data_IF_703402967439
#
_entry.id   IF_703402967439
#
_cell.length_a   1.000
_cell.length_b   1.000
_cell.length_c   1.000
_cell.angle_alpha   90.00
_cell.angle_beta   90.00
_cell.angle_gamma   90.00
#
_symmetry.space_group_name_H-M   'P 1'
#
loop_
_entity.id
_entity.type
_entity.pdbx_description
1 polymer ?
#
# COMPACT_ATOMS: atom_id res chain seq x y z
N UNK A 1 7.80 -11.22 1.79
CA UNK A 1 7.68 -11.55 0.40
C UNK A 1 6.52 -10.60 -0.18
N UNK A 2 7.00 -9.86 -1.34
CA UNK A 2 6.60 -8.76 -1.40
C UNK A 2 6.22 -9.26 -2.93
N UNK A 3 4.59 -9.05 -3.67
CA UNK A 3 3.67 -9.43 -4.71
C UNK A 3 3.28 -8.22 -5.10
N UNK A 4 3.33 -7.90 -6.19
CA UNK A 4 2.42 -6.95 -6.86
C UNK A 4 1.15 -7.07 -7.02
N UNK A 5 -0.27 -5.99 -7.25
CA UNK A 5 -1.06 -6.42 -7.28
C UNK A 5 -1.73 -5.60 -8.75
N UNK A 6 -2.84 -6.40 -9.58
CA UNK A 6 -3.69 -7.39 -8.69
C UNK A 6 -3.06 -8.59 -8.90
N UNK A 7 -3.14 -9.42 -8.43
CA UNK A 7 -3.26 -10.87 -7.86
C UNK A 7 -4.16 -11.73 -8.29
N UNK A 8 -4.12 -12.92 -8.98
CA UNK A 8 -5.09 -13.72 -9.49
C UNK A 8 -5.42 -15.17 -8.27
N UNK A 9 -6.48 -14.57 -8.08
CA UNK A 9 -6.86 -15.53 -6.78
C UNK A 9 -7.74 -17.03 -7.08
N UNK A 10 -8.09 -17.23 -8.29
CA UNK A 10 -8.74 -18.46 -8.62
C UNK A 10 -7.98 -19.55 -8.52
N UNK A 11 -8.67 -20.63 -7.95
CA UNK A 11 -8.17 -21.75 -7.78
C UNK A 11 -7.24 -22.94 -8.81
N UNK A 12 -6.01 -22.94 -9.04
CA UNK A 12 -5.46 -22.86 -9.53
C UNK A 12 -4.54 -22.11 -10.58
N UNK A 13 -4.62 -20.65 -10.23
CA UNK A 13 -3.15 -19.60 -10.36
C UNK A 13 -2.10 -19.94 -9.40
N UNK A 14 -1.41 -20.36 -10.00
CA UNK A 14 0.33 -20.31 -9.61
C UNK A 14 0.86 -19.85 -9.28
N UNK A 15 0.41 -18.33 -8.96
CA UNK A 15 0.68 -16.96 -8.53
C UNK A 15 1.57 -16.70 -7.54
N UNK A 16 1.33 -17.74 -6.28
CA UNK A 16 1.74 -17.42 -4.51
C UNK A 16 1.58 -19.19 -3.82
N UNK A 17 2.06 -19.30 -3.71
CA UNK A 17 1.81 -20.93 -3.10
C UNK A 17 0.86 -20.82 -1.50
N UNK A 18 -0.18 -22.35 -1.52
CA UNK A 18 -0.99 -21.55 -0.49
C UNK A 18 -0.48 -21.40 0.81
N UNK A 19 1.38 -22.16 1.02
CA UNK A 19 1.57 -22.10 2.32
C UNK A 19 2.06 -20.47 2.54
N UNK A 20 2.26 -19.92 1.76
CA UNK A 20 2.85 -18.40 1.69
C UNK A 20 1.19 -17.21 2.50
N UNK A 21 0.43 -17.65 2.27
CA UNK A 21 -0.61 -16.96 2.45
C UNK A 21 -0.32 -16.85 4.26
N UNK A 22 0.26 -17.94 5.12
CA UNK A 22 0.14 -17.85 6.49
C UNK A 22 1.76 -17.66 7.07
N UNK A 23 2.85 -16.96 5.97
CA UNK A 23 3.93 -16.51 6.11
C UNK A 23 4.01 -15.16 6.94
N UNK A 24 4.39 -15.11 8.04
CA UNK A 24 4.76 -13.48 8.56
C UNK A 24 5.33 -12.70 8.25
N UNK A 25 6.20 -13.43 7.01
CA UNK A 25 6.87 -12.02 6.11
C UNK A 25 5.74 -12.24 4.90
N UNK A 26 4.89 -12.24 4.32
CA UNK A 26 4.03 -11.55 3.14
C UNK A 26 3.42 -10.44 3.97
N UNK A 27 4.00 -9.52 2.35
CA UNK A 27 3.92 -8.24 2.73
C UNK A 27 3.41 -7.18 1.33
N UNK A 28 2.26 -8.14 1.07
CA UNK A 28 1.59 -7.76 -0.56
C UNK A 28 1.02 -6.13 0.15
N UNK A 29 0.40 -6.38 1.31
CA UNK A 29 -0.64 -5.46 1.19
C UNK A 29 0.04 -4.25 2.31
N UNK A 30 1.28 -4.16 2.67
CA UNK A 30 2.12 -3.07 2.92
C UNK A 30 2.85 -2.62 1.74
N UNK A 31 3.06 -3.76 0.67
CA UNK A 31 3.85 -2.86 -0.04
C UNK A 31 2.85 -1.98 -1.07
N UNK A 32 1.10 -2.34 -1.38
CA UNK A 32 0.43 -1.69 -1.95
C UNK A 32 0.37 -0.74 -0.98
N UNK A 33 0.18 -0.30 0.08
CA UNK A 33 0.22 0.98 1.06
C UNK A 33 1.03 2.04 1.13
N UNK A 34 2.64 1.26 1.45
CA UNK A 34 2.95 1.96 0.98
C UNK A 34 3.60 2.71 -0.23
N UNK A 35 2.90 2.42 -1.46
CA UNK A 35 3.17 2.55 -2.73
C UNK A 35 2.49 4.10 -2.54
N UNK A 36 1.19 4.51 -2.34
CA UNK A 36 0.68 5.78 -2.38
C UNK A 36 1.57 6.47 -1.73
N UNK A 37 2.56 6.85 -0.42
CA UNK A 37 3.62 7.57 0.25
C UNK A 37 4.58 7.50 -0.69
N UNK A 38 5.25 6.83 -1.55
CA UNK A 38 6.08 6.60 -2.87
C UNK A 38 6.00 7.38 -3.07
N UNK A 39 4.58 7.29 -4.24
CA UNK A 39 4.25 7.82 -5.16
C UNK A 39 4.12 9.65 -4.81
N UNK A 40 3.34 10.14 -3.75
CA UNK A 40 3.56 10.90 -3.15
C UNK A 40 4.91 12.01 -3.12
N UNK A 41 5.71 11.34 -2.80
CA UNK A 41 7.24 12.08 -2.25
C UNK A 41 7.44 11.94 -3.93
N UNK A 42 7.27 11.15 -4.90
CA UNK A 42 7.83 11.55 -6.18
C UNK A 42 7.45 12.24 -6.76
N UNK A 43 5.77 12.55 -7.22
CA UNK A 43 5.58 14.27 -8.02
C UNK A 43 5.64 15.17 -6.60
N UNK A 44 5.58 14.83 -5.17
CA UNK A 44 5.72 16.17 -4.98
C UNK A 44 7.40 16.62 -5.03
N UNK A 45 8.24 16.15 -5.15
CA UNK A 45 9.74 16.56 -5.61
C UNK A 45 9.93 16.89 -6.95
N UNK A 46 9.24 16.23 -7.76
CA UNK A 46 8.89 16.36 -9.21
C UNK A 46 8.49 18.26 -9.65
N UNK A 47 7.44 18.11 -9.00
CA UNK A 47 6.46 19.42 -9.15
C UNK A 47 7.36 20.48 -8.20
N UNK A 48 8.12 20.20 -7.27
CA UNK A 48 8.66 21.30 -6.67
C UNK A 48 7.48 22.24 -5.64
N UNK A 49 6.96 20.79 -4.99
CA UNK A 49 6.04 21.87 -4.04
C UNK A 49 5.87 21.06 -2.63
N UNK A 50 7.34 20.74 -2.09
CA UNK A 50 7.51 19.58 -0.83
C UNK A 50 6.84 20.61 0.61
N UNK A 51 7.36 21.94 0.05
CA UNK A 51 7.34 22.90 1.42
C UNK A 51 5.56 23.48 0.98
N UNK A 52 4.69 23.11 0.20
CA UNK A 52 3.18 23.44 0.70
C UNK A 52 2.79 22.14 0.73
N UNK A 53 2.65 21.38 0.99
CA UNK A 53 1.76 20.10 1.73
C UNK A 53 1.67 19.90 2.75
N UNK A 54 1.81 20.54 3.72
CA UNK A 54 1.66 20.83 5.07
C UNK A 54 0.47 21.95 5.19
N UNK A 55 0.68 23.07 4.42
CA UNK A 55 0.09 24.19 4.31
C UNK A 55 -1.33 23.52 3.92
N UNK A 56 -1.67 22.42 3.00
CA UNK A 56 -2.64 21.70 2.19
C UNK A 56 -3.36 20.65 3.12
N UNK A 57 -2.55 20.61 4.20
CA UNK A 57 -2.79 18.88 4.77
C UNK A 57 -4.04 19.35 5.69
N UNK A 58 -5.05 18.27 5.77
CA UNK A 58 -5.75 18.29 6.99
C UNK A 58 -6.43 16.81 7.48
N UNK A 59 -6.70 16.76 8.43
CA UNK A 59 -7.20 15.92 9.51
C UNK A 59 -8.33 14.51 8.15
N UNK A 60 -7.94 13.48 8.25
CA UNK A 60 -8.79 12.37 7.80
C UNK A 60 -10.10 12.24 8.98
N UNK A 61 -10.85 12.37 7.69
CA UNK A 61 -12.47 12.28 8.40
C UNK A 61 -13.07 11.07 8.51
N UNK A 62 -12.34 9.57 7.71
CA UNK A 62 -13.27 8.52 7.70
C UNK A 62 -12.58 7.89 8.95
N UNK A 63 -13.37 7.30 9.21
CA UNK A 63 -13.05 6.37 10.41
C UNK A 63 -12.85 4.68 9.50
N UNK A 64 -11.91 4.55 10.49
CA UNK A 64 -12.02 2.53 10.47
C UNK A 64 -12.56 2.02 11.43
N UNK A 65 -13.28 1.31 11.43
CA UNK A 65 -13.69 -0.03 12.54
C UNK A 65 -12.54 -0.69 13.14
N UNK A 66 -11.84 0.28 13.95
CA UNK A 66 -10.43 -0.95 14.52
C UNK A 66 -11.29 -1.82 15.44
N UNK A 67 -11.97 -2.71 14.72
CA UNK A 67 -12.55 -4.17 15.92
C UNK A 67 -11.48 -4.51 16.84
N UNK A 68 -11.80 -4.52 18.29
CA UNK A 68 -11.39 -5.12 19.15
C UNK A 68 -11.69 -6.60 19.12
#
# INVERSE_FOLDING_TARGET
IMHPLPRDSRKGANELSLDLYKNPNLAIFRQADNGITIRMAIFSLVLDVVDQIENTSREVNWKINRRH
#
